data_IF_233042225490
#
_entry.id   IF_233042225490
#
_cell.length_a   1.000
_cell.length_b   1.000
_cell.length_c   1.000
_cell.angle_alpha   90.00
_cell.angle_beta   90.00
_cell.angle_gamma   90.00
#
_symmetry.space_group_name_H-M   'P 1'
#
loop_
_entity.id
_entity.type
_entity.pdbx_description
1 polymer ?
#
# COMPACT_ATOMS: atom_id res chain seq x y z
N UNK A 1 -4.36 24.97 -16.89
CA UNK A 1 -5.80 23.59 -16.37
C UNK A 1 -5.31 22.70 -17.46
N UNK A 2 -5.36 22.71 -18.23
CA UNK A 2 -5.73 21.50 -19.51
C UNK A 2 -4.39 20.47 -19.57
N UNK A 3 -3.29 20.95 -19.47
CA UNK A 3 -2.17 19.97 -19.44
C UNK A 3 -1.97 19.37 -18.58
N UNK A 4 -2.61 19.62 -17.04
CA UNK A 4 -2.24 18.97 -15.29
C UNK A 4 -3.40 17.45 -15.55
N UNK A 5 -4.45 17.81 -15.94
CA UNK A 5 -5.66 17.04 -15.95
C UNK A 5 -5.45 15.84 -16.95
N UNK A 6 -4.52 16.31 -18.16
CA UNK A 6 -4.52 15.65 -19.11
C UNK A 6 -3.10 14.40 -18.99
N UNK A 7 -1.86 15.04 -17.68
CA UNK A 7 -0.83 14.30 -16.68
C UNK A 7 -1.77 12.97 -16.15
N UNK A 8 -2.82 13.44 -15.51
CA UNK A 8 -3.58 12.28 -14.75
C UNK A 8 -4.34 11.29 -15.43
N UNK A 9 -4.48 11.86 -16.10
CA UNK A 9 -5.24 10.68 -17.58
C UNK A 9 -4.24 9.78 -18.13
N UNK A 10 -3.21 10.51 -18.16
CA UNK A 10 -2.39 9.36 -19.34
C UNK A 10 -1.31 8.96 -18.31
N UNK A 11 -1.40 9.21 -16.83
CA UNK A 11 -0.53 8.07 -15.81
C UNK A 11 -1.40 7.23 -15.59
N UNK A 12 -2.95 7.11 -15.70
CA UNK A 12 -3.74 6.56 -15.53
C UNK A 12 -3.94 5.62 -16.12
N UNK A 13 -3.89 6.13 -17.28
CA UNK A 13 -3.69 5.10 -18.76
C UNK A 13 -2.51 4.01 -18.54
N UNK A 14 -1.48 4.53 -18.61
CA UNK A 14 -0.78 4.05 -18.70
C UNK A 14 -0.50 2.57 -17.40
N UNK A 15 -0.82 3.24 -16.39
CA UNK A 15 -0.65 2.32 -15.14
C UNK A 15 -1.96 0.95 -15.76
N UNK A 16 -2.92 1.30 -16.05
CA UNK A 16 -3.83 0.10 -16.42
C UNK A 16 -3.33 -0.77 -17.21
N UNK A 17 -2.50 -0.13 -18.58
CA UNK A 17 -1.45 -0.77 -19.62
C UNK A 17 -0.65 -1.43 -18.96
N UNK A 18 0.21 -0.80 -18.34
CA UNK A 18 1.11 -1.90 -17.22
C UNK A 18 0.58 -3.34 -16.70
N UNK A 19 -0.72 -2.87 -15.76
CA UNK A 19 -0.73 -3.94 -14.97
C UNK A 19 -1.89 -5.03 -15.82
N UNK A 20 -2.55 -4.58 -16.80
CA UNK A 20 -2.97 -6.31 -17.94
C UNK A 20 -1.68 -7.16 -17.86
N UNK A 21 -0.27 -6.95 -18.16
CA UNK A 21 0.63 -7.51 -18.57
C UNK A 21 1.21 -8.25 -17.22
N UNK A 22 1.64 -7.33 -16.77
CA UNK A 22 1.82 -8.01 -15.31
C UNK A 22 0.75 -8.63 -14.36
N UNK A 23 -0.61 -8.31 -14.05
CA UNK A 23 -1.40 -9.49 -13.84
C UNK A 23 -1.27 -10.55 -14.14
N UNK A 24 -1.36 -10.84 -15.64
CA UNK A 24 -1.12 -12.34 -16.10
C UNK A 24 0.53 -12.69 -15.61
N UNK A 25 1.40 -12.24 -15.38
CA UNK A 25 2.51 -12.34 -15.10
C UNK A 25 2.51 -13.56 -13.67
N UNK A 26 1.58 -12.23 -12.57
CA UNK A 26 1.17 -12.41 -11.50
C UNK A 26 0.78 -13.90 -11.27
N UNK A 27 -0.50 -14.25 -12.28
CA UNK A 27 -1.70 -15.29 -12.40
C UNK A 27 -0.59 -16.45 -12.58
N UNK A 28 0.55 -16.48 -13.73
CA UNK A 28 1.27 -17.59 -13.83
C UNK A 28 2.26 -17.85 -12.53
N UNK A 29 3.03 -16.81 -11.83
CA UNK A 29 4.07 -16.90 -10.67
C UNK A 29 3.12 -18.11 -9.90
N UNK A 30 1.99 -17.84 -9.60
CA UNK A 30 1.11 -18.06 -8.40
C UNK A 30 0.61 -19.41 -8.82
N UNK A 31 0.19 -19.88 -10.12
CA UNK A 31 -0.03 -21.16 -10.95
C UNK A 31 1.18 -22.07 -10.78
N UNK A 32 2.07 -21.71 -10.68
CA UNK A 32 3.60 -22.39 -10.92
C UNK A 32 4.08 -22.91 -12.19
N UNK A 33 3.42 -21.95 -13.47
CA UNK A 33 4.00 -21.94 -14.01
C UNK A 33 5.44 -21.69 -14.73
N UNK A 34 6.06 -21.90 -15.51
CA UNK A 34 7.16 -21.29 -16.08
C UNK A 34 7.28 -19.76 -16.50
N UNK A 35 8.45 -19.27 -15.79
CA UNK A 35 8.52 -18.25 -15.89
C UNK A 35 9.79 -17.68 -16.41
N UNK A 36 10.37 -16.35 -16.53
CA UNK A 36 11.86 -16.27 -16.80
C UNK A 36 12.65 -15.89 -15.21
N UNK A 37 11.54 -15.28 -14.63
CA UNK A 37 12.21 -15.31 -13.22
C UNK A 37 12.44 -16.27 -11.82
N UNK A 38 12.03 -17.97 -12.65
CA UNK A 38 12.51 -18.73 -12.11
C UNK A 38 14.05 -19.13 -12.35
N UNK A 39 14.71 -18.60 -13.25
CA UNK A 39 15.76 -18.76 -13.24
C UNK A 39 16.96 -18.20 -12.21
N UNK A 40 16.57 -16.55 -11.79
CA UNK A 40 17.08 -15.76 -11.03
C UNK A 40 16.59 -15.88 -9.45
N UNK A 41 15.32 -16.51 -9.45
CA UNK A 41 14.37 -16.30 -7.85
C UNK A 41 14.46 -17.72 -7.49
N UNK A 42 14.34 -18.83 -8.55
CA UNK A 42 14.36 -20.05 -8.02
C UNK A 42 15.06 -21.04 -7.17
N UNK A 43 16.34 -20.98 -7.26
CA UNK A 43 17.90 -21.22 -6.72
C UNK A 43 17.64 -20.49 -5.12
N UNK A 44 17.32 -19.03 -5.32
CA UNK A 44 17.29 -18.03 -3.81
C UNK A 44 16.31 -18.40 -2.94
N UNK A 45 15.06 -19.12 -3.80
CA UNK A 45 13.60 -19.79 -3.07
C UNK A 45 14.14 -20.91 -2.33
N UNK A 46 14.60 -22.17 -3.31
CA UNK A 46 14.75 -22.93 -2.94
C UNK A 46 15.84 -23.08 -1.54
N UNK A 47 17.28 -22.14 -1.72
CA UNK A 47 17.64 -21.82 -0.57
C UNK A 47 17.11 -21.38 0.77
N UNK A 48 16.33 -20.72 0.76
CA UNK A 48 14.95 -20.29 1.70
C UNK A 48 14.35 -21.36 2.39
N UNK A 49 13.89 -22.43 1.33
CA UNK A 49 12.96 -23.24 1.78
C UNK A 49 13.78 -24.43 2.32
N UNK A 50 14.98 -24.27 2.07
CA UNK A 50 16.05 -25.68 2.89
C UNK A 50 16.83 -25.58 3.86
N UNK A 51 17.18 -23.99 4.28
CA UNK A 51 17.59 -23.35 5.24
C UNK A 51 16.38 -23.45 6.62
N UNK A 52 15.34 -22.99 5.85
CA UNK A 52 14.49 -23.03 7.25
C UNK A 52 13.75 -24.07 7.42
N UNK A 53 14.08 -25.25 6.72
CA UNK A 53 13.43 -26.46 6.52
C UNK A 53 11.32 -26.62 6.39
N UNK A 54 11.31 -25.55 5.69
CA UNK A 54 10.03 -25.92 4.66
C UNK A 54 10.05 -26.38 3.98
N UNK A 55 8.93 -27.58 3.36
CA UNK A 55 8.84 -27.88 2.36
C UNK A 55 7.55 -26.92 1.63
N UNK A 56 7.67 -26.53 0.61
CA UNK A 56 7.23 -25.81 -0.23
C UNK A 56 6.04 -26.27 -1.18
N UNK A 57 6.38 -27.61 -1.12
CA UNK A 57 5.23 -28.88 -1.55
C UNK A 57 4.11 -29.02 -0.65
N UNK A 58 4.23 -29.27 0.38
CA UNK A 58 3.46 -29.49 1.21
C UNK A 58 2.11 -28.45 1.58
N UNK A 59 0.78 -28.89 1.13
CA UNK A 59 -0.04 -28.62 1.16
C UNK A 59 -0.75 -27.87 2.40
N UNK A 60 -1.63 -26.59 2.56
CA UNK A 60 -1.97 -26.36 3.85
C UNK A 60 -3.40 -26.37 4.01
N UNK A 61 -4.45 -26.26 4.93
CA UNK A 61 -5.46 -26.18 5.05
C UNK A 61 -5.51 -24.75 5.30
N UNK A 62 -6.68 -24.26 5.80
CA UNK A 62 -6.80 -22.69 5.93
C UNK A 62 -6.69 -21.96 7.41
N UNK A 63 -6.64 -23.29 8.53
CA UNK A 63 -6.02 -22.88 9.93
C UNK A 63 -4.36 -23.32 9.86
N UNK A 64 -3.96 -23.61 9.13
CA UNK A 64 -2.45 -23.86 9.00
C UNK A 64 -2.20 -22.68 8.39
N UNK A 65 -2.70 -22.23 7.34
CA UNK A 65 -1.95 -21.04 6.84
C UNK A 65 -2.50 -19.72 7.45
N UNK A 66 -3.61 -19.74 8.15
CA UNK A 66 -3.83 -18.71 9.43
C UNK A 66 -2.75 -18.96 10.33
N UNK A 67 -2.54 -19.77 10.93
CA UNK A 67 -1.46 -19.69 12.07
C UNK A 67 -0.85 -19.58 11.66
N UNK A 68 0.46 -19.91 10.38
CA UNK A 68 1.56 -19.62 9.66
C UNK A 68 1.43 -17.83 9.92
N UNK A 69 0.45 -17.69 9.75
CA UNK A 69 0.14 -16.17 9.28
C UNK A 69 0.90 -15.18 10.65
N UNK A 70 -0.22 -15.84 11.40
CA UNK A 70 -0.15 -15.03 13.28
C UNK A 70 1.52 -15.16 13.39
N UNK A 71 1.72 -16.43 13.42
CA UNK A 71 2.99 -16.30 13.92
C UNK A 71 4.00 -15.95 13.49
N UNK A 72 4.06 -15.95 11.95
CA UNK A 72 5.37 -14.72 12.03
C UNK A 72 5.32 -13.61 11.85
N UNK A 73 4.19 -13.21 12.04
CA UNK A 73 3.76 -11.73 12.20
C UNK A 73 4.15 -11.70 13.66
N UNK A 74 4.16 -12.26 14.36
CA UNK A 74 4.14 -11.92 16.06
C UNK A 74 5.52 -12.06 16.06
N UNK A 75 6.30 -12.84 15.33
CA UNK A 75 7.74 -12.72 15.62
C UNK A 75 8.57 -11.45 15.01
N UNK A 76 8.08 -10.89 13.92
CA UNK A 76 8.29 -9.59 13.89
C UNK A 76 7.69 -8.46 14.55
N UNK A 77 6.65 -8.44 14.94
CA UNK A 77 6.30 -7.59 16.01
C UNK A 77 7.10 -7.73 17.28
N UNK A 78 7.90 -8.67 17.98
CA UNK A 78 8.76 -8.86 18.81
C UNK A 78 10.11 -8.22 18.56
N UNK A 79 10.53 -8.43 17.23
CA UNK A 79 11.32 -8.05 16.48
C UNK A 79 11.92 -6.56 16.51
N UNK A 80 10.90 -6.08 15.78
CA UNK A 80 10.25 -4.41 15.76
C UNK A 80 10.27 -3.95 17.34
N UNK A 81 9.82 -4.12 18.32
CA UNK A 81 9.73 -3.73 19.45
C UNK A 81 11.08 -4.02 19.98
N UNK A 82 11.93 -4.64 19.96
CA UNK A 82 13.43 -5.09 20.30
C UNK A 82 14.33 -3.77 19.47
N UNK A 83 14.23 -3.91 18.25
CA UNK A 83 14.81 -2.90 17.38
C UNK A 83 14.27 -1.24 17.81
N UNK A 84 13.08 -0.98 17.83
CA UNK A 84 12.95 0.29 18.37
C UNK A 84 13.23 0.99 19.58
N UNK A 85 12.79 -0.03 20.59
CA UNK A 85 13.42 0.57 22.26
C UNK A 85 14.96 0.47 22.31
N UNK A 86 15.58 0.00 21.25
CA UNK A 86 17.45 -0.33 21.86
C UNK A 86 17.62 0.65 20.61
N UNK A 87 16.98 1.24 19.81
CA UNK A 87 18.08 1.89 18.41
C UNK A 87 18.85 2.63 19.11
N UNK A 88 18.45 3.49 20.12
CA UNK A 88 20.03 4.84 20.22
C UNK A 88 21.12 3.89 20.41
N UNK A 89 21.38 2.68 20.80
CA UNK A 89 22.69 1.85 20.92
C UNK A 89 23.22 1.02 19.64
N UNK A 90 22.11 0.70 18.97
CA UNK A 90 22.78 0.04 17.86
C UNK A 90 23.45 0.91 17.21
N UNK A 91 23.83 -0.52 16.04
CA UNK A 91 24.56 0.15 15.09
C UNK A 91 23.87 0.97 13.83
N UNK A 92 24.80 1.72 13.25
CA UNK A 92 24.25 2.32 11.72
C UNK A 92 23.12 3.61 12.34
N UNK A 93 24.16 4.08 13.68
CA UNK A 93 23.05 5.62 14.36
C UNK A 93 23.70 6.61 14.21
N UNK A 94 24.50 7.26 12.51
CA UNK A 94 25.50 8.07 13.16
C UNK A 94 25.11 9.09 13.35
N UNK A 95 24.10 9.64 13.37
CA UNK A 95 23.03 11.11 14.03
C UNK A 95 23.07 11.16 15.54
N UNK A 96 22.53 9.72 16.26
CA UNK A 96 22.88 9.88 17.37
C UNK A 96 21.47 9.77 17.78
N UNK A 97 20.46 9.72 17.09
CA UNK A 97 19.05 9.16 17.46
C UNK A 97 18.66 8.39 18.28
N UNK A 98 17.66 8.92 19.31
CA UNK A 98 17.30 7.88 20.79
C UNK A 98 16.68 7.14 19.87
N UNK A 99 16.21 5.81 21.17
CA UNK A 99 15.63 5.02 21.59
C UNK A 99 14.30 5.73 21.16
N UNK A 100 13.43 4.88 21.02
CA UNK A 100 11.61 5.52 21.32
C UNK A 100 11.17 5.13 22.47
N UNK A 101 10.29 5.78 22.89
CA UNK A 101 9.78 5.57 24.07
C UNK A 101 8.51 4.09 23.61
N UNK A 102 7.99 3.14 24.99
CA UNK A 102 7.52 2.20 24.72
C UNK A 102 6.21 1.61 24.39
N UNK A 103 5.44 3.01 24.14
CA UNK A 103 4.21 3.37 23.75
C UNK A 103 4.52 3.75 22.24
N UNK A 104 5.63 4.61 22.07
CA UNK A 104 5.47 5.16 20.23
C UNK A 104 6.33 3.76 19.70
N UNK A 105 7.22 2.87 20.40
CA UNK A 105 7.28 2.16 19.64
C UNK A 105 6.40 0.75 19.30
N UNK A 106 5.58 0.74 20.51
CA UNK A 106 4.58 0.01 20.07
C UNK A 106 3.71 0.34 19.04
N UNK A 107 3.33 1.61 18.96
CA UNK A 107 2.58 2.06 18.13
C UNK A 107 3.12 2.09 16.15
N UNK A 108 4.62 1.96 16.62
CA UNK A 108 5.58 2.07 15.60
C UNK A 108 5.54 0.69 14.93
N UNK A 109 5.54 -0.80 15.44
CA UNK A 109 5.57 -1.76 15.22
C UNK A 109 4.43 -2.41 14.93
N UNK A 110 3.50 -2.12 15.78
CA UNK A 110 2.29 -2.46 15.33
C UNK A 110 1.77 -2.12 13.89
N UNK A 111 2.09 -0.84 13.72
CA UNK A 111 1.83 0.26 12.54
C UNK A 111 2.22 -0.48 10.93
N UNK A 112 3.67 -0.82 10.93
CA UNK A 112 4.86 -1.28 10.07
C UNK A 112 4.19 -2.79 9.70
N UNK A 113 4.37 -3.15 11.40
CA UNK A 113 3.25 -4.78 11.23
C UNK A 113 1.72 -5.29 10.03
N UNK A 114 0.67 -4.01 10.35
CA UNK A 114 -0.10 -4.73 9.33
C UNK A 114 -0.41 -3.59 8.40
N UNK A 115 0.61 -3.48 7.66
CA UNK A 115 0.62 -2.22 6.21
C UNK A 115 0.17 -1.11 6.66
N UNK A 116 -0.22 -0.54 7.67
CA UNK A 116 -0.72 1.13 7.83
C UNK A 116 0.19 1.68 7.74
N UNK A 117 1.36 1.64 8.65
CA UNK A 117 2.85 2.99 8.26
C UNK A 117 1.87 4.17 9.02
N UNK A 118 1.61 4.29 9.66
CA UNK A 118 1.18 5.59 11.02
C UNK A 118 2.41 5.93 11.42
N UNK A 119 2.71 7.39 11.59
CA UNK A 119 4.14 7.81 12.23
C UNK A 119 3.92 9.20 13.05
N UNK A 120 3.89 8.57 14.02
CA UNK A 120 3.61 9.76 15.13
C UNK A 120 5.34 10.09 15.49
N UNK A 121 6.20 10.39 14.60
CA UNK A 121 7.60 10.72 14.79
C UNK A 121 8.13 11.13 13.10
N UNK A 122 8.94 12.07 13.50
CA UNK A 122 10.06 12.32 12.31
C UNK A 122 10.77 11.48 11.50
N UNK A 123 10.74 10.56 10.56
CA UNK A 123 12.03 9.37 10.80
C UNK A 123 13.22 9.75 10.31
N UNK A 124 14.10 11.27 10.16
CA UNK A 124 14.93 11.65 10.17
C UNK A 124 15.20 12.52 11.41
N UNK A 125 14.54 12.25 12.98
CA UNK A 125 14.86 12.57 13.86
C UNK A 125 14.29 11.25 15.15
N UNK A 126 13.57 10.40 14.48
CA UNK A 126 12.82 9.50 15.27
C UNK A 126 13.29 8.24 14.99
N UNK A 127 14.31 8.03 13.77
CA UNK A 127 14.72 6.86 13.74
C UNK A 127 16.33 6.66 13.04
N UNK A 128 16.59 5.74 13.39
CA UNK A 128 18.40 5.09 13.03
C UNK A 128 18.51 4.35 11.74
N UNK A 129 19.32 4.65 11.23
CA UNK A 129 19.36 4.02 9.42
C UNK A 129 18.94 2.37 9.88
N UNK A 130 19.41 1.80 11.12
CA UNK A 130 19.59 0.34 11.40
C UNK A 130 17.76 0.26 11.62
N UNK A 131 16.80 1.07 12.25
CA UNK A 131 15.49 1.08 12.23
C UNK A 131 15.28 1.09 10.79
N UNK A 132 15.54 2.08 9.79
CA UNK A 132 15.07 2.18 8.44
C UNK A 132 15.36 1.52 8.14
N UNK A 133 16.14 0.49 7.85
CA UNK A 133 16.76 -0.69 6.76
C UNK A 133 16.40 -2.29 7.23
N UNK A 134 16.18 -2.18 8.65
CA UNK A 134 16.15 -3.47 9.15
C UNK A 134 14.53 -4.11 9.87
N UNK A 135 14.41 -2.90 10.25
CA UNK A 135 12.82 -3.06 10.84
C UNK A 135 11.73 -2.07 9.90
N UNK A 136 11.63 -0.88 9.05
CA UNK A 136 10.35 -0.36 8.63
C UNK A 136 11.02 -0.89 6.90
N UNK A 137 12.03 -0.81 6.49
CA UNK A 137 11.90 -1.21 5.08
C UNK A 137 11.76 -3.18 4.76
N UNK A 138 12.11 -3.73 5.96
CA UNK A 138 11.98 -5.09 5.98
C UNK A 138 10.48 -5.30 6.08
N UNK A 139 9.82 -4.71 7.09
CA UNK A 139 8.29 -4.87 7.33
C UNK A 139 7.41 -4.20 6.06
N UNK A 140 7.99 -3.66 5.31
CA UNK A 140 7.18 -2.65 4.27
C UNK A 140 7.11 -4.09 3.34
N UNK A 141 8.08 -5.40 3.15
CA UNK A 141 8.53 -6.17 2.36
C UNK A 141 7.24 -7.39 2.66
N UNK A 142 7.77 -7.62 3.93
CA UNK A 142 6.94 -8.52 4.69
C UNK A 142 5.43 -8.60 4.98
N UNK A 143 5.44 -7.39 5.13
CA UNK A 143 4.02 -6.92 5.71
C UNK A 143 2.80 -6.91 4.33
N UNK A 144 3.19 -6.48 2.89
CA UNK A 144 2.68 -6.14 1.41
C UNK A 144 2.61 -8.04 1.21
N UNK A 145 3.50 -8.76 1.72
CA UNK A 145 3.76 -10.19 0.88
C UNK A 145 2.69 -11.02 1.77
N UNK A 146 2.24 -10.54 3.13
CA UNK A 146 1.64 -11.28 3.68
C UNK A 146 0.18 -11.37 3.02
N UNK A 147 -0.01 -9.68 2.92
CA UNK A 147 -1.47 -9.55 2.07
C UNK A 147 -1.32 -10.58 0.89
N UNK A 148 -0.62 -10.19 -0.08
CA UNK A 148 -0.80 -10.99 -1.86
C UNK A 148 -1.05 -12.35 -1.57
N UNK A 149 -0.21 -12.80 -0.45
CA UNK A 149 -0.16 -14.37 0.33
C UNK A 149 -0.98 -15.43 0.31
N UNK A 150 -2.17 -14.14 1.21
CA UNK A 150 -3.72 -14.39 1.91
C UNK A 150 -4.49 -14.20 0.54
N UNK A 151 -4.36 -13.35 -0.22
CA UNK A 151 -5.20 -13.34 -1.41
C UNK A 151 -4.98 -14.30 -2.81
N UNK A 152 -4.02 -15.02 -2.59
CA UNK A 152 -3.91 -16.35 -3.16
C UNK A 152 -4.63 -17.47 -2.58
N UNK A 153 -4.61 -17.42 -1.58
CA UNK A 153 -5.21 -18.73 -0.58
C UNK A 153 -6.36 -18.90 -1.36
N UNK A 154 -6.95 -17.30 -1.26
CA UNK A 154 -8.57 -16.57 -1.41
C UNK A 154 -8.55 -17.23 -3.10
N UNK A 155 -7.69 -17.12 -3.76
CA UNK A 155 -8.07 -17.53 -5.40
C UNK A 155 -7.94 -19.20 -5.39
N UNK A 156 -7.21 -19.86 -5.21
CA UNK A 156 -7.61 -20.86 -4.78
C UNK A 156 -8.82 -21.73 -4.20
N UNK A 157 -8.93 -21.43 -3.28
CA UNK A 157 -10.17 -21.52 -2.91
C UNK A 157 -11.76 -20.82 -3.36
N UNK A 158 -11.57 -20.30 -4.56
CA UNK A 158 -12.48 -20.02 -5.63
C UNK A 158 -12.09 -20.71 -7.23
N UNK A 159 -10.88 -21.47 -6.99
CA UNK A 159 -10.93 -22.40 -8.11
C UNK A 159 -11.53 -23.98 -7.79
N UNK A 160 -10.99 -24.73 -6.95
CA UNK A 160 -11.31 -25.56 -6.48
C UNK A 160 -13.05 -25.96 -6.08
N UNK A 161 -13.74 -26.70 -6.36
CA UNK A 161 -14.95 -26.89 -6.33
C UNK A 161 -15.22 -27.34 -4.79
N UNK A 162 -14.15 -28.29 -4.62
CA UNK A 162 -14.17 -29.39 -3.12
C UNK A 162 -12.81 -29.46 -3.45
N UNK A 163 -11.74 -28.64 -2.27
CA UNK A 163 -10.51 -28.79 -1.58
C UNK A 163 -10.16 -27.83 -0.51
N UNK A 164 -9.70 -28.92 0.56
CA UNK A 164 -9.05 -28.52 1.58
C UNK A 164 -7.84 -27.84 1.81
N UNK A 165 -7.10 -28.35 0.80
CA UNK A 165 -5.91 -27.86 0.41
C UNK A 165 -5.99 -26.59 -0.47
N UNK A 166 -5.08 -25.72 -0.33
CA UNK A 166 -5.28 -24.34 -0.34
C UNK A 166 -3.65 -23.74 -0.71
N UNK A 167 -2.84 -24.91 -1.35
CA UNK A 167 -1.39 -24.60 -1.34
C UNK A 167 -0.85 -24.64 -0.23
N UNK A 168 0.47 -23.63 -0.37
CA UNK A 168 1.77 -23.31 0.39
C UNK A 168 1.36 -21.99 1.08
N UNK A 169 1.26 -21.38 2.54
CA UNK A 169 1.31 -19.96 2.97
C UNK A 169 2.72 -19.65 2.48
N UNK A 170 4.06 -20.31 2.79
CA UNK A 170 4.88 -19.36 2.97
C UNK A 170 5.89 -19.98 1.41
N UNK A 171 5.53 -20.56 0.31
CA UNK A 171 5.42 -20.77 -0.96
C UNK A 171 4.83 -18.77 -1.57
N UNK A 172 3.76 -18.82 -0.97
CA UNK A 172 2.84 -17.51 -1.77
C UNK A 172 3.88 -16.55 -1.46
N UNK A 173 4.20 -16.21 0.11
CA UNK A 173 5.00 -15.45 0.83
C UNK A 173 6.13 -15.08 0.11
N UNK A 174 6.75 -16.33 0.07
CA UNK A 174 8.44 -16.11 -0.88
C UNK A 174 8.44 -15.60 -2.19
N UNK A 175 7.41 -15.76 -2.80
CA UNK A 175 7.36 -15.35 -4.30
C UNK A 175 6.40 -13.99 -4.26
N UNK A 176 5.77 -13.87 -3.42
CA UNK A 176 5.53 -12.22 -3.71
C UNK A 176 6.79 -11.56 -3.15
N UNK A 177 7.54 -11.29 -2.27
CA UNK A 177 8.57 -10.94 -1.88
C UNK A 177 9.35 -10.88 -2.98
N UNK A 178 10.00 -12.17 -3.39
CA UNK A 178 11.24 -12.10 -3.98
C UNK A 178 10.59 -12.41 -5.94
N UNK A 179 9.30 -12.27 -6.17
CA UNK A 179 9.24 -12.20 -8.16
C UNK A 179 8.14 -11.38 -8.51
N UNK A 180 7.50 -10.28 -7.47
CA UNK A 180 6.46 -9.02 -7.17
C UNK A 180 7.43 -7.82 -6.64
N UNK A 181 7.62 -7.91 -5.36
CA UNK A 181 7.91 -6.75 -4.70
C UNK A 181 9.17 -6.32 -5.15
N UNK A 182 10.28 -7.27 -4.70
CA UNK A 182 12.01 -7.01 -4.86
C UNK A 182 11.93 -5.93 -6.30
N UNK A 183 11.64 -6.85 -6.91
CA UNK A 183 11.74 -6.61 -8.70
C UNK A 183 11.48 -5.66 -8.95
N UNK A 184 10.13 -4.97 -8.51
CA UNK A 184 9.29 -3.77 -8.94
C UNK A 184 10.05 -2.77 -7.72
N UNK A 185 10.86 -2.74 -6.76
CA UNK A 185 10.92 -1.77 -5.72
C UNK A 185 12.88 -1.87 -6.20
N UNK A 186 13.23 -2.27 -6.87
CA UNK A 186 14.36 -1.94 -7.41
C UNK A 186 14.40 -1.08 -8.65
N UNK A 187 13.67 -1.68 -9.60
CA UNK A 187 13.22 -0.45 -10.94
C UNK A 187 12.76 0.97 -10.11
N UNK A 188 12.21 1.19 -9.01
CA UNK A 188 11.37 2.17 -8.78
C UNK A 188 12.64 3.33 -7.94
N UNK A 189 13.34 2.14 -6.71
CA UNK A 189 14.81 2.84 -6.43
C UNK A 189 15.75 3.50 -7.51
N UNK A 190 16.06 2.24 -8.46
CA UNK A 190 16.88 3.12 -9.44
C UNK A 190 16.45 4.29 -9.77
N UNK A 191 14.95 4.58 -10.68
CA UNK A 191 14.56 5.67 -11.07
C UNK A 191 14.67 6.85 -9.77
N UNK A 192 14.45 6.55 -8.89
CA UNK A 192 14.67 7.86 -7.59
C UNK A 192 15.96 8.00 -7.46
N UNK A 193 17.06 7.32 -7.34
CA UNK A 193 18.37 7.71 -7.24
C UNK A 193 19.07 8.40 -8.65
N UNK A 194 18.42 8.13 -9.54
CA UNK A 194 18.89 8.66 -10.78
C UNK A 194 18.19 9.99 -11.17
N UNK A 195 17.02 10.43 -10.04
CA UNK A 195 16.59 11.73 -9.89
C UNK A 195 16.60 12.70 -8.70
N UNK A 196 17.61 11.74 -8.19
CA UNK A 196 18.24 13.08 -6.67
C UNK A 196 18.03 12.18 -5.55
N UNK A 197 17.45 11.15 -5.00
CA UNK A 197 16.62 10.67 -4.17
C UNK A 197 18.03 10.01 -3.54
N UNK A 198 18.50 9.94 -2.04
CA UNK A 198 19.70 10.14 -1.74
C UNK A 198 19.34 8.29 -1.11
N UNK A 199 20.82 7.87 -1.20
CA UNK A 199 20.84 6.38 -1.06
C UNK A 199 22.37 6.62 -0.59
N UNK A 200 22.96 6.82 1.07
CA UNK A 200 23.72 6.56 1.40
C UNK A 200 23.64 5.95 3.10
N UNK A 201 25.07 5.75 2.96
CA UNK A 201 24.70 5.31 4.83
C UNK A 201 25.70 6.58 5.88
N UNK A 202 26.30 7.69 5.11
CA UNK A 202 26.88 8.71 5.85
C UNK A 202 25.69 9.48 6.85
N UNK A 203 26.48 9.99 7.56
CA UNK A 203 25.32 10.79 8.60
C UNK A 203 24.92 12.02 8.25
N UNK A 204 23.95 13.11 8.48
CA UNK A 204 23.38 13.97 8.34
C UNK A 204 24.62 14.89 7.79
N UNK A 205 24.50 15.42 6.87
CA UNK A 205 25.36 16.26 5.70
C UNK A 205 25.29 18.05 6.48
N UNK A 206 26.23 18.40 6.94
CA UNK A 206 26.21 20.04 7.30
C UNK A 206 26.91 20.91 6.51
N UNK A 207 25.70 21.55 5.76
CA UNK A 207 25.69 23.27 4.97
C UNK A 207 25.37 24.53 5.38
N UNK A 208 26.05 25.33 5.31
CA UNK A 208 26.40 26.96 5.46
C UNK A 208 25.25 27.17 4.18
N UNK A 209 24.02 27.96 4.58
CA UNK A 209 23.13 28.04 3.91
C UNK A 209 23.42 29.54 3.10
N UNK A 210 23.00 30.67 2.22
CA UNK A 210 23.44 31.65 1.77
C UNK A 210 23.25 33.03 2.65
N UNK A 211 22.46 32.59 3.95
CA UNK A 211 22.82 34.00 4.37
C UNK A 211 23.55 33.07 6.00
N UNK A 212 24.51 32.54 6.03
CA UNK A 212 25.56 32.15 6.92
C UNK A 212 25.84 30.71 8.23
N UNK A 213 24.30 30.50 8.06
CA UNK A 213 23.37 29.67 8.71
C UNK A 213 23.83 28.30 8.90
N UNK A 214 24.68 27.53 9.47
CA UNK A 214 24.58 25.99 9.61
C UNK A 214 23.04 25.20 9.47
N UNK A 215 23.04 24.12 8.95
CA UNK A 215 21.56 23.52 8.10
C UNK A 215 22.60 21.80 8.44
N UNK A 216 21.89 21.14 8.92
CA UNK A 216 21.55 19.53 8.87
C UNK A 216 20.95 18.55 7.95
N UNK A 217 21.03 18.79 6.64
CA UNK A 217 20.63 17.50 5.85
C UNK A 217 20.56 16.36 6.34
N UNK A 218 19.42 15.46 6.15
CA UNK A 218 19.22 14.17 6.37
C UNK A 218 19.30 13.93 5.40
N UNK A 219 20.14 12.76 5.39
CA UNK A 219 20.04 11.61 3.96
C UNK A 219 19.92 10.17 4.35
N UNK A 220 20.98 9.07 3.86
CA UNK A 220 20.37 7.90 4.57
C UNK A 220 20.15 7.16 3.23
N UNK A 221 19.93 5.59 3.69
CA UNK A 221 19.68 5.03 2.49
C UNK A 221 17.90 5.06 1.63
N UNK A 222 17.80 6.21 1.47
CA UNK A 222 15.94 6.81 1.50
C UNK A 222 15.26 6.13 0.61
N UNK A 223 16.04 6.17 -1.48
CA UNK A 223 15.93 5.59 -1.92
C UNK A 223 15.43 3.70 -2.37
N UNK A 224 15.76 3.12 -0.94
CA UNK A 224 15.73 1.37 -1.37
C UNK A 224 14.09 1.61 -0.25
N UNK A 225 14.21 2.52 0.99
CA UNK A 225 12.81 1.89 1.65
C UNK A 225 11.35 2.74 0.88
N UNK A 226 11.83 3.99 0.14
CA UNK A 226 10.69 5.18 -0.69
C UNK A 226 10.06 3.63 -1.52
N UNK A 227 10.75 3.14 -2.64
CA UNK A 227 10.53 1.92 -3.41
C UNK A 227 9.56 0.76 -3.00
N UNK A 228 10.29 0.47 -1.81
CA UNK A 228 8.95 -0.41 -1.33
C UNK A 228 7.55 -0.12 -0.61
N UNK A 229 7.95 1.19 0.35
CA UNK A 229 6.68 1.66 0.81
C UNK A 229 5.53 1.87 -0.52
N UNK A 230 5.99 2.61 -1.53
CA UNK A 230 5.22 2.54 -2.94
C UNK A 230 4.68 0.82 -3.32
N UNK A 231 6.06 0.47 -3.39
CA UNK A 231 5.21 -0.89 -4.48
C UNK A 231 4.17 -1.96 -3.45
N UNK A 232 4.33 -2.16 -2.19
CA UNK A 232 4.03 -2.65 -0.83
C UNK A 232 3.06 -2.35 -0.57
N UNK A 233 2.26 -0.34 -1.50
CA UNK A 233 1.33 -0.08 -0.41
C UNK A 233 1.53 -0.09 0.41
N UNK A 234 2.58 0.47 1.73
CA UNK A 234 2.57 0.64 3.11
C UNK A 234 2.59 2.18 3.15
N UNK A 235 3.43 3.57 2.46
CA UNK A 235 3.36 4.62 2.35
C UNK A 235 3.95 5.11 4.05
N UNK A 236 4.51 4.70 4.58
CA UNK A 236 5.49 5.02 6.13
C UNK A 236 6.74 5.64 5.26
N UNK A 237 6.56 7.14 5.44
CA UNK A 237 7.79 7.79 4.98
C UNK A 237 9.39 7.80 5.45
N UNK A 238 10.25 7.39 4.86
CA UNK A 238 11.49 7.98 5.25
C UNK A 238 11.88 9.57 5.84
N UNK A 239 11.14 10.67 5.45
CA UNK A 239 11.22 11.38 6.17
C UNK A 239 9.98 12.41 7.09
N UNK A 240 9.54 12.80 7.74
CA UNK A 240 8.44 13.03 8.44
C UNK A 240 7.02 13.38 7.79
N UNK A 241 7.79 14.60 6.67
CA UNK A 241 6.54 14.63 5.15
C UNK A 241 6.65 14.13 4.77
N UNK A 242 7.00 12.89 4.39
CA UNK A 242 6.60 11.63 3.53
C UNK A 242 6.96 12.22 1.72
N UNK A 243 6.29 11.32 0.77
CA UNK A 243 6.25 11.96 -0.18
C UNK A 243 5.90 13.90 -0.97
N UNK A 244 6.33 14.93 0.26
CA UNK A 244 6.28 15.92 -0.05
C UNK A 244 7.39 16.17 0.40
N UNK A 245 8.66 15.56 0.62
CA UNK A 245 9.97 15.77 1.13
C UNK A 245 10.78 16.06 -0.11
N UNK A 246 11.63 16.99 -0.44
CA UNK A 246 12.21 17.00 -2.05
C UNK A 246 13.19 15.61 -1.49
N UNK A 247 13.94 14.93 -0.70
CA UNK A 247 14.45 13.76 -0.68
C UNK A 247 13.68 12.44 -0.97
N UNK A 248 12.71 12.83 -0.72
CA UNK A 248 11.51 11.20 -0.97
C UNK A 248 11.49 12.05 -2.35
N UNK A 249 10.22 12.70 -3.08
CA UNK A 249 9.78 12.94 -4.17
C UNK A 249 10.83 14.28 -5.31
N UNK A 250 11.60 13.46 -5.74
CA UNK A 250 12.79 15.18 -6.01
C UNK A 250 11.81 15.87 -6.72
N UNK A 251 11.14 15.54 -8.33
CA UNK A 251 10.52 15.72 -9.13
C UNK A 251 9.42 15.59 -9.53
N UNK A 252 8.85 16.09 -10.59
CA UNK A 252 7.35 15.41 -11.40
C UNK A 252 7.40 14.01 -12.02
N UNK A 253 9.20 13.27 -12.72
CA UNK A 253 9.06 12.02 -12.83
C UNK A 253 8.98 11.13 -11.81
N UNK A 254 9.58 11.68 -10.44
CA UNK A 254 9.34 10.68 -9.94
C UNK A 254 8.23 10.71 -9.27
N UNK A 255 7.42 11.50 -8.79
CA UNK A 255 5.92 11.46 -8.39
C UNK A 255 5.15 10.49 -9.30
N UNK A 256 5.28 10.50 -10.84
CA UNK A 256 4.83 9.92 -11.86
C UNK A 256 5.06 8.19 -11.56
N UNK A 257 6.51 7.78 -11.18
CA UNK A 257 7.05 6.77 -10.56
C UNK A 257 6.25 6.06 -9.28
N UNK A 258 6.38 6.94 -8.62
CA UNK A 258 5.58 6.62 -7.10
C UNK A 258 4.00 6.18 -7.25
N UNK A 259 3.52 7.05 -7.83
CA UNK A 259 2.10 6.78 -7.81
C UNK A 259 1.84 5.60 -9.04
N UNK A 260 2.44 5.41 -9.78
CA UNK A 260 2.46 3.91 -11.06
C UNK A 260 2.84 3.18 -10.06
N UNK A 261 3.72 3.46 -9.18
CA UNK A 261 4.57 2.25 -8.24
C UNK A 261 3.40 1.57 -6.93
N UNK A 262 2.81 2.36 -6.68
CA UNK A 262 2.05 2.05 -5.64
C UNK A 262 0.52 1.86 -5.93
N UNK A 263 0.03 2.17 -7.20
CA UNK A 263 -1.78 1.41 -7.85
C UNK A 263 -1.13 0.47 -8.82
N UNK A 264 -0.15 -0.11 -9.48
CA UNK A 264 0.61 -1.11 -10.10
C UNK A 264 -0.11 -2.53 -9.59
N UNK A 265 0.63 -2.90 -8.29
CA UNK A 265 0.17 -4.37 -7.67
C UNK A 265 -1.15 -4.16 -7.29
N UNK A 266 -1.78 -3.08 -7.22
CA UNK A 266 -3.49 -3.12 -6.67
C UNK A 266 -4.52 -3.86 -8.08
N UNK A 267 -4.27 -2.72 -8.91
CA UNK A 267 -5.44 -3.10 -10.50
C UNK A 267 -4.49 -4.72 -10.87
N UNK A 268 -3.22 -4.55 -10.97
CA UNK A 268 -2.53 -6.31 -11.37
C UNK A 268 -3.28 -7.30 -11.27
N UNK A 269 -3.69 -7.06 -9.58
CA UNK A 269 -4.27 -8.14 -8.81
C UNK A 269 -5.35 -8.65 -9.09
N UNK A 270 -6.05 -7.61 -9.33
CA UNK A 270 -7.19 -7.58 -10.40
C UNK A 270 -7.75 -8.19 -11.41
N UNK A 271 -6.53 -7.74 -12.59
CA UNK A 271 -6.47 -9.07 -14.02
C UNK A 271 -5.87 -10.14 -13.41
N UNK A 272 -5.08 -10.43 -12.42
CA UNK A 272 -4.56 -11.70 -12.01
C UNK A 272 -5.60 -12.29 -11.49
N UNK A 273 -6.41 -12.08 -10.86
CA UNK A 273 -8.20 -12.77 -10.16
C UNK A 273 -8.29 -13.38 -11.77
N UNK A 274 -8.63 -12.61 -13.05
CA UNK A 274 -9.00 -13.13 -13.79
C UNK A 274 -8.81 -14.14 -15.11
N UNK A 275 -7.15 -13.70 -14.71
CA UNK A 275 -6.25 -15.15 -15.32
C UNK A 275 -6.01 -16.45 -14.93
N UNK A 276 -6.30 -15.70 -13.40
CA UNK A 276 -6.22 -17.52 -12.28
C UNK A 276 -7.04 -18.45 -12.43
N UNK A 277 -8.53 -17.75 -12.31
CA UNK A 277 -9.89 -18.42 -12.41
C UNK A 277 -10.31 -18.56 -13.71
N UNK A 278 -9.40 -18.19 -14.83
CA UNK A 278 -10.11 -18.31 -16.30
C UNK A 278 -10.87 -17.46 -16.75
N UNK A 279 -11.68 -16.65 -15.72
CA UNK A 279 -12.75 -15.96 -15.61
C UNK A 279 -12.95 -14.26 -16.28
N UNK A 280 -11.91 -13.82 -17.45
CA UNK A 280 -11.92 -12.47 -17.71
C UNK A 280 -13.11 -11.61 -17.46
N UNK A 281 -14.36 -11.89 -17.64
CA UNK A 281 -15.33 -11.44 -17.80
C UNK A 281 -15.90 -11.02 -15.94
N UNK A 282 -15.50 -11.22 -15.28
CA UNK A 282 -15.78 -11.50 -13.76
C UNK A 282 -14.21 -10.22 -13.59
N UNK A 283 -13.24 -10.50 -13.89
CA UNK A 283 -12.13 -9.72 -13.36
C UNK A 283 -12.40 -8.39 -13.91
N UNK A 284 -13.02 -8.20 -15.22
CA UNK A 284 -13.21 -6.69 -15.58
C UNK A 284 -14.57 -6.40 -15.33
N UNK A 285 -15.57 -6.87 -15.01
CA UNK A 285 -16.79 -6.47 -14.02
C UNK A 285 -16.42 -6.02 -12.59
N UNK A 286 -14.98 -6.71 -11.87
CA UNK A 286 -14.48 -6.39 -10.62
C UNK A 286 -13.45 -4.91 -11.54
N UNK A 287 -12.99 -4.88 -12.06
CA UNK A 287 -12.04 -3.89 -12.56
C UNK A 287 -12.77 -2.19 -13.11
N UNK A 288 -14.39 -2.78 -13.29
CA UNK A 288 -15.25 -1.46 -13.59
C UNK A 288 -16.02 -0.97 -12.80
N UNK A 289 -16.11 -1.78 -11.23
CA UNK A 289 -16.43 -1.24 -10.27
C UNK A 289 -15.75 -0.87 -9.43
N UNK A 290 -14.68 -1.26 -9.40
CA UNK A 290 -13.31 -0.37 -8.81
C UNK A 290 -13.06 0.97 -9.27
N UNK A 291 -13.25 0.94 -10.67
CA UNK A 291 -12.75 2.01 -11.49
C UNK A 291 -14.04 3.27 -11.42
N UNK A 292 -15.29 2.98 -11.50
CA UNK A 292 -16.15 3.66 -11.82
C UNK A 292 -16.30 4.17 -9.97
N UNK A 293 -16.02 3.48 -8.56
CA UNK A 293 -15.81 4.13 -7.33
C UNK A 293 -14.94 4.69 -7.27
N UNK A 294 -13.95 4.63 -7.65
CA UNK A 294 -12.49 5.61 -7.75
C UNK A 294 -13.03 6.89 -8.45
N UNK A 295 -13.61 6.71 -9.40
CA UNK A 295 -13.73 7.98 -10.31
C UNK A 295 -14.53 9.05 -9.63
N UNK A 296 -15.44 8.41 -8.89
CA UNK A 296 -16.49 8.91 -8.04
C UNK A 296 -16.06 9.72 -7.58
N UNK A 297 -15.06 9.30 -6.12
CA UNK A 297 -13.98 10.07 -5.86
C UNK A 297 -13.27 10.82 -5.96
N UNK A 298 -11.94 10.67 -7.37
CA UNK A 298 -11.25 11.38 -7.75
C UNK A 298 -11.84 12.61 -8.15
N UNK A 299 -12.79 12.86 -9.63
CA UNK A 299 -13.35 13.84 -10.38
C UNK A 299 -14.08 15.18 -9.43
N UNK A 300 -14.75 15.14 -7.88
CA UNK A 300 -14.85 16.05 -7.57
C UNK A 300 -13.99 16.43 -6.91
N UNK A 301 -12.53 15.62 -6.33
CA UNK A 301 -11.34 16.29 -5.90
C UNK A 301 -10.39 16.91 -6.69
N UNK A 302 -10.49 16.47 -8.11
CA UNK A 302 -9.90 16.87 -9.12
C UNK A 302 -10.74 18.96 -8.87
N UNK A 303 -11.78 18.69 -9.32
CA UNK A 303 -12.43 20.10 -9.64
C UNK A 303 -12.21 20.95 -8.81
N UNK A 304 -12.43 20.75 -6.96
CA UNK A 304 -12.11 21.78 -6.36
C UNK A 304 -10.95 21.56 -6.03
N UNK A 305 -9.96 21.05 -6.00
CA UNK A 305 -8.43 21.76 -6.17
C UNK A 305 -8.32 22.45 -7.37
N UNK A 306 -8.64 22.33 -8.15
CA UNK A 306 -8.23 22.99 -9.09
C UNK A 306 -8.86 24.84 -9.25
N UNK A 307 -10.27 24.37 -8.87
CA UNK A 307 -10.88 25.83 -8.58
C UNK A 307 -10.04 26.57 -7.73
N UNK A 308 -9.31 26.28 -6.46
CA UNK A 308 -8.70 26.62 -5.72
C UNK A 308 -9.64 27.38 -4.34
N UNK A 309 -8.99 28.38 -3.69
CA UNK A 309 -9.63 28.35 -2.34
C UNK A 309 -10.39 30.00 -2.77
N UNK A 310 -12.10 29.80 -2.35
CA UNK A 310 -12.72 31.39 -2.80
C UNK A 310 -12.87 32.31 -1.54
N UNK A 311 -12.10 32.01 -0.87
CA UNK A 311 -11.25 32.76 0.64
C UNK A 311 -10.19 33.56 0.22
N UNK A 312 -9.26 32.68 -0.57
CA UNK A 312 -7.96 33.53 -0.97
C UNK A 312 -8.35 34.41 -2.14
N UNK A 313 -9.25 33.93 -3.05
CA UNK A 313 -10.09 34.48 -4.33
C UNK A 313 -10.33 35.88 -3.96
N UNK A 314 -11.15 35.66 -2.79
CA UNK A 314 -11.58 37.19 -2.01
C UNK A 314 -10.27 37.93 -1.60
N UNK A 315 -9.72 38.02 -1.26
CA UNK A 315 -8.47 38.55 -0.78
C UNK A 315 -7.63 38.99 -2.23
N UNK A 316 -7.97 38.90 -3.49
CA UNK A 316 -7.60 38.93 -4.44
C UNK A 316 -6.11 38.66 -5.05
N UNK A 317 -5.94 37.42 -4.03
CA UNK A 317 -4.59 36.73 -4.35
C UNK A 317 -4.80 35.55 -6.14
N UNK A 318 -4.25 35.79 -6.44
CA UNK A 318 -3.89 34.69 -7.70
C UNK A 318 -3.76 33.14 -7.57
N UNK A 319 -4.64 32.55 -7.55
CA UNK A 319 -5.00 31.30 -7.85
C UNK A 319 -5.11 30.51 -8.86
N UNK A 320 -4.15 30.70 -10.46
CA UNK A 320 -3.95 29.99 -11.47
C UNK A 320 -3.44 28.44 -11.42
N UNK A 321 -2.73 27.75 -10.15
CA UNK A 321 -2.58 27.00 -10.02
C UNK A 321 -3.62 25.70 -9.34
N UNK A 322 -4.53 26.50 -8.62
CA UNK A 322 -5.87 26.24 -7.72
C UNK A 322 -5.44 26.33 -6.27
N UNK A 323 -5.45 25.34 -5.76
CA UNK A 323 -5.23 25.18 -3.91
C UNK A 323 -4.07 24.97 -4.23
N UNK A 324 -3.17 25.87 -3.45
CA UNK A 324 -1.77 25.28 -2.99
C UNK A 324 -1.24 25.24 -1.41
N UNK A 325 -1.94 25.57 -0.72
CA UNK A 325 -2.10 25.22 0.53
C UNK A 325 -2.09 23.88 0.81
N UNK A 326 -0.39 23.63 1.14
CA UNK A 326 -0.69 22.43 1.78
C UNK A 326 0.02 21.53 0.85
N UNK A 327 0.36 21.67 -0.60
CA UNK A 327 0.93 21.22 -1.95
C UNK A 327 2.24 21.69 -2.52
N UNK A 328 2.95 20.76 -3.00
CA UNK A 328 3.87 20.98 -3.33
C UNK A 328 4.15 21.81 -5.17
N UNK A 329 5.13 22.80 -4.87
CA UNK A 329 4.98 23.49 -6.21
C UNK A 329 5.63 22.34 -7.54
N UNK A 330 6.37 21.29 -7.11
CA UNK A 330 6.85 20.08 -7.72
C UNK A 330 5.66 19.43 -9.08
N UNK A 331 4.54 19.47 -8.11
CA UNK A 331 3.66 18.45 -8.38
C UNK A 331 2.09 19.41 -8.89
N UNK A 332 2.13 20.18 -8.58
CA UNK A 332 0.61 21.19 -8.57
C UNK A 332 -0.20 20.47 -8.12
N UNK A 333 -1.32 21.03 -7.92
CA UNK A 333 -3.09 20.68 -7.22
C UNK A 333 -3.34 18.99 -8.24
N UNK A 334 -3.69 19.20 -9.31
CA UNK A 334 -4.40 17.99 -9.86
C UNK A 334 -2.98 16.94 -9.63
N UNK A 335 -1.80 16.87 -9.71
CA UNK A 335 -1.35 15.60 -9.69
C UNK A 335 -1.34 15.34 -7.95
N UNK A 336 -1.35 16.36 -6.79
CA UNK A 336 -1.71 15.95 -5.73
C UNK A 336 -3.13 15.51 -5.39
N UNK A 337 -4.13 16.35 -5.97
CA UNK A 337 -5.46 15.60 -6.18
C UNK A 337 -5.52 14.31 -6.26
N UNK A 338 -5.00 13.70 -7.54
CA UNK A 338 -4.91 12.44 -7.74
C UNK A 338 -4.38 11.57 -6.90
N UNK A 339 -3.13 11.91 -6.46
CA UNK A 339 -2.18 11.03 -5.43
C UNK A 339 -3.49 10.60 -4.16
N UNK A 340 -3.62 12.07 -3.67
CA UNK A 340 -4.66 12.30 -2.60
C UNK A 340 -5.94 10.69 -2.38
N UNK A 341 -6.60 10.72 -3.68
CA UNK A 341 -7.34 9.68 -3.48
C UNK A 341 -6.31 8.50 -3.95
N UNK A 342 -5.63 8.51 -4.82
CA UNK A 342 -5.14 7.21 -4.85
C UNK A 342 -4.49 6.62 -3.85
N UNK A 343 -3.80 7.30 -2.94
CA UNK A 343 -3.32 6.91 -1.48
C UNK A 343 -4.47 6.60 -0.92
N UNK A 344 -5.76 7.23 -0.76
CA UNK A 344 -6.70 6.77 0.52
C UNK A 344 -7.41 5.53 -0.02
N UNK A 345 -7.48 5.55 -1.53
CA UNK A 345 -8.18 4.53 -1.87
C UNK A 345 -7.34 2.78 -2.02
N UNK A 346 -6.06 3.18 -2.06
CA UNK A 346 -5.74 1.80 -2.08
C UNK A 346 -4.71 1.39 -0.86
N UNK A 347 -5.16 2.49 0.22
CA UNK A 347 -4.68 1.98 1.36
C UNK A 347 -3.19 2.14 1.82
N UNK A 348 -2.82 2.95 0.70
CA UNK A 348 -1.20 3.18 0.70
C UNK A 348 -0.60 4.22 2.04
N UNK A 349 -1.37 5.61 1.96
CA UNK A 349 -1.70 6.17 3.34
C UNK A 349 0.13 7.01 2.89
N UNK A 350 0.87 7.35 1.85
CA UNK A 350 1.99 7.97 1.14
C UNK A 350 1.07 9.44 0.99
N UNK A 351 1.82 10.33 1.70
CA UNK A 351 1.53 12.13 1.31
C UNK A 351 2.25 12.78 0.46
N UNK A 352 2.20 13.16 -0.67
CA UNK A 352 2.83 14.16 -1.11
C UNK A 352 1.88 15.56 -0.89
N UNK A 353 1.42 16.17 -0.31
CA UNK A 353 0.28 17.09 0.13
C UNK A 353 -0.53 16.93 1.22
N UNK A 354 -0.69 18.21 2.06
CA UNK A 354 -1.13 17.61 3.15
C UNK A 354 -2.82 18.04 3.21
N UNK A 355 -3.26 16.51 3.65
CA UNK A 355 -4.58 16.23 3.94
C UNK A 355 -5.41 17.08 4.47
N UNK A 356 -5.00 17.91 5.40
CA UNK A 356 -5.62 18.40 6.19
C UNK A 356 -6.24 20.11 5.79
N UNK A 357 -5.28 20.75 4.96
CA UNK A 357 -5.19 21.23 3.92
C UNK A 357 -6.14 21.41 2.30
N UNK A 358 -6.67 20.01 2.67
CA UNK A 358 -7.48 20.22 0.95
C UNK A 358 -8.86 21.06 1.23
N UNK A 359 -9.68 21.12 0.06
CA UNK A 359 -10.74 21.77 0.12
C UNK A 359 -11.92 20.98 0.98
N UNK A 360 -12.83 21.59 1.50
CA UNK A 360 -14.01 20.34 2.39
C UNK A 360 -13.99 18.89 1.61
N UNK A 361 -14.50 19.56 0.08
CA UNK A 361 -15.39 18.31 -0.36
C UNK A 361 -14.25 17.25 -0.87
N UNK A 362 -12.78 17.47 -1.08
CA UNK A 362 -11.79 16.87 -1.63
C UNK A 362 -11.62 16.03 -0.11
N UNK A 363 -11.56 16.82 0.63
CA UNK A 363 -10.92 16.28 2.48
C UNK A 363 -12.14 14.97 2.42
N UNK A 364 -13.67 15.04 2.66
CA UNK A 364 -14.68 14.17 2.45
C UNK A 364 -14.33 13.40 1.45
N UNK A 365 -13.60 12.56 0.17
CA UNK A 365 -13.95 12.04 -0.79
C UNK A 365 -12.74 11.02 0.07
N UNK A 366 -11.51 12.07 0.24
CA UNK A 366 -10.12 11.20 1.00
C UNK A 366 -10.89 10.31 2.46
N UNK A 367 -11.57 10.43 3.09
CA UNK A 367 -12.45 10.04 4.41
C UNK A 367 -13.24 8.81 3.34
N UNK A 368 -13.86 8.92 2.54
CA UNK A 368 -14.86 8.31 1.92
C UNK A 368 -13.95 7.21 1.09
N UNK A 369 -12.77 7.57 0.53
CA UNK A 369 -12.11 6.60 -0.19
C UNK A 369 -11.59 5.18 1.00
N UNK A 370 -11.14 6.09 2.18
CA UNK A 370 -10.63 4.85 3.59
C UNK A 370 -11.76 4.35 4.04
N UNK A 371 -12.98 4.96 4.50
CA UNK A 371 -14.11 4.17 5.03
C UNK A 371 -14.35 3.17 4.38
N UNK A 372 -14.68 3.54 3.18
CA UNK A 372 -15.19 2.07 2.01
C UNK A 372 -14.23 1.01 1.87
N UNK A 373 -13.21 1.42 1.59
CA UNK A 373 -12.36 0.47 1.57
C UNK A 373 -12.24 -0.88 0.88
N UNK A 374 -12.90 -0.41 -0.92
CA UNK A 374 -13.10 -1.40 -1.33
C UNK A 374 -12.76 -1.01 -2.86
N UNK A 375 -12.67 -0.09 -3.47
CA UNK A 375 -11.71 0.81 -4.46
C UNK A 375 -10.87 0.11 -4.87
N UNK A 376 -9.89 -0.93 -5.15
CA UNK A 376 -8.95 -1.27 -6.05
C UNK A 376 -8.19 -1.70 -4.49
N UNK A 377 -8.03 -0.83 -3.20
CA UNK A 377 -7.25 -1.50 -2.19
C UNK A 377 -5.87 -2.07 -2.13
N UNK A 378 -5.45 -2.08 -1.10
CA UNK A 378 -3.89 -2.78 -0.70
C UNK A 378 -3.25 -3.57 -1.74
N UNK A 379 -1.99 -4.37 -1.57
CA UNK A 379 -1.96 -5.33 -1.86
C UNK A 379 -2.06 -6.50 -1.54
N UNK A 380 -3.27 -7.23 -2.47
CA UNK A 380 -3.51 -8.46 -1.92
C UNK A 380 -4.76 -8.12 -1.20
N UNK A 381 -5.07 -7.14 0.13
CA UNK A 381 -5.95 -6.89 0.82
C UNK A 381 -7.29 -5.91 0.46
N UNK A 382 -6.97 -5.37 -1.04
CA UNK A 382 -8.09 -5.13 -1.32
C UNK A 382 -8.75 -5.98 -2.10
N UNK A 383 -8.72 -6.92 -2.86
CA UNK A 383 -9.61 -7.91 -2.61
C UNK A 383 -10.00 -8.22 -1.95
N UNK A 384 -9.31 -8.68 -1.11
CA UNK A 384 -10.33 -9.15 0.50
C UNK A 384 -11.53 -8.21 0.61
N UNK A 385 -11.18 -7.29 0.62
CA UNK A 385 -11.93 -6.47 1.12
C UNK A 385 -13.07 -6.41 0.54
N UNK A 386 -12.51 -6.53 -0.86
CA UNK A 386 -14.06 -6.17 -2.28
C UNK A 386 -14.66 -7.57 -2.28
N UNK A 387 -14.13 -8.40 -1.56
CA UNK A 387 -14.82 -9.97 -1.28
C UNK A 387 -15.45 -10.09 -0.45
N UNK A 388 -15.51 -9.28 0.52
CA UNK A 388 -16.98 -9.40 1.04
C UNK A 388 -18.07 -9.27 1.35
N UNK A 389 -18.18 -7.34 0.28
CA UNK A 389 -19.03 -6.49 -0.83
C UNK A 389 -19.70 -7.84 -1.64
N UNK A 390 -18.70 -8.73 -1.93
CA UNK A 390 -19.42 -9.77 -3.53
C UNK A 390 -20.40 -10.35 -3.04
N UNK A 391 -19.78 -11.13 -1.69
CA UNK A 391 -20.69 -12.33 -0.69
C UNK A 391 -22.13 -11.41 -0.19
N UNK A 392 -22.34 -10.28 0.47
CA UNK A 392 -23.06 -9.24 0.63
C UNK A 392 -23.99 -9.49 -0.79
N UNK A 393 -23.45 -9.16 -1.70
CA UNK A 393 -24.46 -8.20 -2.81
C UNK A 393 -24.96 -9.60 -3.60
N UNK A 394 -23.82 -10.94 -3.66
CA UNK A 394 -24.72 -12.14 -4.43
C UNK A 394 -25.86 -12.36 -3.20
N UNK A 395 -25.64 -12.33 -1.56
CA UNK A 395 -26.67 -12.60 -0.76
C UNK A 395 -28.11 -11.85 -1.12
N UNK A 396 -28.06 -10.56 -1.28
CA UNK A 396 -28.85 -9.52 -1.78
C UNK A 396 -29.60 -9.86 -2.79
N UNK A 397 -28.56 -10.00 -3.78
CA UNK A 397 -29.06 -10.51 -5.01
C UNK A 397 -30.10 -12.07 -5.09
N UNK A 398 -29.49 -12.60 -4.42
CA UNK A 398 -30.55 -14.05 -4.53
C UNK A 398 -32.06 -14.36 -3.68
N UNK A 399 -31.19 -13.25 -2.41
CA UNK A 399 -32.98 -13.15 -1.49
C UNK A 399 -33.94 -12.42 -2.72
N UNK A 400 -33.55 -11.22 -3.11
CA UNK A 400 -34.31 -10.28 -3.95
C UNK A 400 -35.06 -11.37 -5.35
N UNK A 401 -34.60 -12.08 -5.51
CA UNK A 401 -35.17 -13.10 -6.95
C UNK A 401 -35.57 -14.41 -6.21
N UNK A 402 -35.82 -14.47 -4.93
CA UNK A 402 -35.99 -15.37 -4.26
C UNK A 402 -35.16 -16.79 -4.53
N UNK A 403 -34.00 -17.10 -4.80
CA UNK A 403 -33.51 -17.98 -4.79
C UNK A 403 -32.44 -18.00 -4.17
N UNK A 404 -32.16 -19.10 -3.75
CA UNK A 404 -30.27 -19.19 -2.84
C UNK A 404 -29.32 -18.42 -3.46
N UNK A 405 -28.83 -18.06 -2.17
CA UNK A 405 -27.71 -17.61 -3.07
C UNK A 405 -26.58 -18.15 -3.75
N UNK A 406 -26.00 -17.89 -4.85
CA UNK A 406 -24.99 -18.31 -5.47
C UNK A 406 -23.57 -17.45 -5.85
N UNK A 407 -22.35 -18.01 -5.89
CA UNK A 407 -21.28 -17.35 -5.63
C UNK A 407 -20.35 -18.19 -6.69
N UNK A 408 -20.09 -18.25 -8.03
CA UNK A 408 -19.29 -19.18 -8.83
C UNK A 408 -19.67 -21.08 -8.88
N UNK A 409 -20.48 -21.60 -8.58
CA UNK A 409 -21.23 -22.61 -8.18
C UNK A 409 -21.47 -23.28 -6.55
N UNK A 410 -21.02 -21.78 -5.83
CA UNK A 410 -21.30 -22.34 -4.31
C UNK A 410 -21.93 -21.65 -3.77
N UNK A 411 -22.80 -22.50 -2.92
CA UNK A 411 -23.55 -21.67 -2.24
C UNK A 411 -23.11 -20.78 -1.32
N UNK A 412 -23.69 -19.78 -0.76
CA UNK A 412 -23.79 -18.85 0.66
C UNK A 412 -24.53 -19.12 1.39
N UNK A 413 -24.41 -19.93 2.45
CA UNK A 413 -24.55 -20.47 3.61
C UNK A 413 -24.61 -19.37 4.66
N UNK A 414 -25.71 -19.71 5.62
CA UNK A 414 -25.54 -18.90 6.72
C UNK A 414 -24.52 -18.75 7.60
N UNK A 415 -23.27 -19.72 7.78
CA UNK A 415 -21.74 -19.40 8.33
C UNK A 415 -21.17 -18.18 7.57
N UNK A 416 -21.21 -18.71 5.90
CA UNK A 416 -19.67 -17.78 5.60
C UNK A 416 -21.03 -16.12 5.83
N UNK A 417 -22.41 -16.20 5.26
CA UNK A 417 -22.85 -14.66 5.76
C UNK A 417 -22.32 -14.36 7.50
N UNK A 418 -22.30 -14.88 8.05
CA UNK A 418 -22.05 -14.58 9.39
C UNK A 418 -20.70 -13.85 9.42
N UNK A 419 -19.95 -14.71 8.78
CA UNK A 419 -18.40 -14.11 8.90
C UNK A 419 -18.21 -12.89 8.07
N UNK A 420 -18.78 -12.91 7.00
CA UNK A 420 -18.71 -11.64 5.96
C UNK A 420 -19.33 -10.14 6.67
N UNK A 421 -20.65 -10.87 7.27
CA UNK A 421 -20.96 -9.59 8.22
C UNK A 421 -20.30 -8.78 9.89
N UNK A 422 -19.88 -9.97 10.37
CA UNK A 422 -18.91 -9.54 11.19
C UNK A 422 -17.40 -8.93 10.98
N UNK A 423 -16.94 -9.12 9.53
CA UNK A 423 -16.25 -8.17 9.03
C UNK A 423 -16.54 -6.73 8.76
N UNK A 424 -17.49 -7.05 7.71
CA UNK A 424 -18.46 -5.94 7.31
C UNK A 424 -18.57 -4.89 8.46
N UNK A 425 -18.98 -5.58 9.56
CA UNK A 425 -19.65 -4.30 10.94
C UNK A 425 -18.10 -4.50 11.61
N UNK A 426 -17.22 -4.89 11.60
CA UNK A 426 -16.02 -4.85 12.65
C UNK A 426 -15.61 -3.40 12.23
N UNK A 427 -14.75 -3.15 11.04
CA UNK A 427 -14.49 -2.22 10.34
C UNK A 427 -15.06 -0.70 11.25
N UNK A 428 -16.21 -0.42 10.65
CA UNK A 428 -16.82 1.01 11.10
C UNK A 428 -16.69 0.81 12.33
N UNK A 429 -17.27 -0.20 13.24
CA UNK A 429 -17.47 -0.40 14.83
C UNK A 429 -16.37 0.13 15.23
N UNK A 430 -14.78 -0.15 14.63
CA UNK A 430 -13.67 0.36 15.30
C UNK A 430 -13.15 2.20 15.06
N UNK A 431 -13.68 2.10 13.91
CA UNK A 431 -13.74 3.49 13.72
C UNK A 431 -14.81 4.36 14.77
N UNK A 432 -16.08 4.78 14.39
CA UNK A 432 -16.83 4.67 14.79
C UNK A 432 -16.93 4.88 16.84
N UNK A 433 -16.03 3.81 17.17
CA UNK A 433 -16.36 3.20 18.43
C UNK A 433 -14.69 4.32 19.41
N UNK A 434 -13.31 4.03 18.41
CA UNK A 434 -12.19 5.05 18.80
C UNK A 434 -12.36 6.39 18.40
N UNK A 435 -13.44 6.92 17.37
CA UNK A 435 -13.40 8.23 17.28
C UNK A 435 -14.40 8.94 18.64
N UNK A 436 -15.61 7.83 18.93
CA UNK A 436 -16.05 8.27 20.16
C UNK A 436 -15.40 8.41 21.47
N UNK A 437 -14.60 7.81 21.70
CA UNK A 437 -13.30 7.99 22.46
C UNK A 437 -12.52 8.99 22.77
N UNK A 438 -11.98 9.30 21.16
CA UNK A 438 -10.91 9.98 20.91
C UNK A 438 -11.28 11.40 21.36
N UNK A 439 -12.83 11.27 21.42
CA UNK A 439 -13.62 12.74 21.41
C UNK A 439 -14.38 13.17 22.53
N UNK A 440 -14.18 12.28 23.37
CA UNK A 440 -14.43 12.20 24.86
C UNK A 440 -13.55 12.37 25.92
N UNK A 441 -12.25 11.68 25.41
CA UNK A 441 -10.55 12.57 26.83
C UNK A 441 -11.12 13.21 25.66
#
# INVERSE_FOLDING_TARGET
>A
MNTELFSVILVYVATILLAIPFGKYIAKVFHGEKTWTDIIFGPVERMFFKISGIDASKEMNWKEHLAALLTINLVWFVLAMFILLNQGWLPLNPDGNPSMTADLSFNTAISFLVNCNLQHYSGETGATYLSQVFCFMFLHFVSAATGIAACVVVFNALKDRTSDQLGNFYNYFLKSCTRILLPLSIILAVILVFNGTPMSLEGKQTIINLQGDSVKVSGGPAAALIAIKHVGTNGGGYFGVNSAHPLENPNFITNIAEIIGQVIIPISMVFALGFYLKRKRFAWMVFGVMTLGFLILLAPTLYYEMAGNPAIASMGINQDLGNMEGKEIRFGSASSAYWSIATTVISTGSVNAMHDSFMPISGMMQMLGMMVNAFYGGCGVGFLNFFIFIILAVFISGLMVGRTPEFMGKKIEAREMKIAMMIALLHPFLILSGTALASYV
#
